data_IF_731673026872
#
_entry.id   IF_731673026872
#
_cell.length_a   1.000
_cell.length_b   1.000
_cell.length_c   1.000
_cell.angle_alpha   90.00
_cell.angle_beta   90.00
_cell.angle_gamma   90.00
#
_symmetry.space_group_name_H-M   'P 1'
#
loop_
_entity.id
_entity.type
_entity.pdbx_description
1 polymer ?
#
# COMPACT_ATOMS: atom_id res chain seq x y z
N UNK A 1 -14.55 7.49 26.99
CA UNK A 1 -13.08 6.84 27.36
C UNK A 1 -12.99 7.88 28.90
N UNK A 2 -13.22 7.58 29.59
CA UNK A 2 -12.33 8.58 31.08
C UNK A 2 -11.63 8.33 31.73
N UNK A 3 -10.64 7.20 30.53
CA UNK A 3 -9.38 6.90 30.67
C UNK A 3 -8.25 7.91 29.97
N UNK A 4 -7.49 8.70 31.05
CA UNK A 4 -6.41 9.89 30.61
C UNK A 4 -5.55 9.07 29.89
N UNK A 5 -5.24 7.77 29.74
CA UNK A 5 -4.26 6.98 29.95
C UNK A 5 -3.89 6.63 28.58
N UNK A 6 -5.14 6.02 27.97
CA UNK A 6 -5.53 5.49 26.86
C UNK A 6 -5.36 6.97 25.39
N UNK A 7 -5.85 8.66 26.27
CA UNK A 7 -6.01 9.31 25.52
C UNK A 7 -4.45 9.58 25.40
N UNK A 8 -3.55 9.77 26.16
CA UNK A 8 -2.20 9.65 25.95
C UNK A 8 -1.49 8.88 24.92
N UNK A 9 -2.10 7.08 25.15
CA UNK A 9 -1.43 6.22 24.52
C UNK A 9 -1.53 6.80 22.93
N UNK A 10 -3.13 7.21 22.66
CA UNK A 10 -3.82 7.44 21.64
C UNK A 10 -2.46 8.42 21.09
N UNK A 11 -2.33 9.43 21.36
CA UNK A 11 -1.29 10.50 20.78
C UNK A 11 -0.17 10.05 20.58
N UNK A 12 0.86 9.59 21.47
CA UNK A 12 1.38 8.66 21.41
C UNK A 12 2.01 8.17 20.02
N UNK A 13 0.95 6.89 19.89
CA UNK A 13 0.90 5.79 19.23
C UNK A 13 0.71 6.82 17.32
N UNK A 14 0.02 7.74 17.58
CA UNK A 14 -0.33 8.83 16.12
C UNK A 14 0.90 9.47 16.03
N UNK A 15 2.17 10.13 17.18
CA UNK A 15 3.50 10.37 16.70
C UNK A 15 4.64 9.56 16.11
N UNK A 16 4.16 8.36 16.85
CA UNK A 16 5.43 7.19 16.68
C UNK A 16 5.07 7.46 14.84
N UNK A 17 4.12 6.36 15.11
CA UNK A 17 3.08 6.22 13.21
C UNK A 17 3.71 7.18 12.21
N UNK A 18 3.91 8.31 12.84
CA UNK A 18 4.08 9.38 11.66
C UNK A 18 5.81 9.45 12.19
N UNK A 19 6.33 9.65 12.76
CA UNK A 19 7.98 9.72 12.84
C UNK A 19 8.23 8.57 12.13
N UNK A 20 8.05 7.29 12.63
CA UNK A 20 8.72 6.30 12.33
C UNK A 20 8.25 6.00 10.88
N UNK A 21 7.27 6.20 10.42
CA UNK A 21 6.99 6.09 8.70
C UNK A 21 7.46 6.66 8.26
N UNK A 22 7.38 8.21 8.60
CA UNK A 22 8.29 9.26 7.44
C UNK A 22 10.17 9.05 7.40
N UNK A 23 10.51 8.90 8.69
CA UNK A 23 12.25 8.69 9.02
C UNK A 23 12.86 7.41 8.58
N UNK A 24 12.04 6.15 8.75
CA UNK A 24 13.16 5.05 8.18
C UNK A 24 13.11 5.08 6.71
N UNK A 25 14.11 4.92 6.06
CA UNK A 25 14.60 4.79 4.39
C UNK A 25 13.93 3.72 4.21
N UNK A 26 13.70 4.17 2.76
CA UNK A 26 13.96 2.23 2.11
C UNK A 26 14.96 1.80 1.50
N UNK A 27 15.04 1.07 1.62
CA UNK A 27 16.04 0.21 1.46
C UNK A 27 16.81 0.55 -0.47
N UNK A 28 18.10 0.10 -0.75
CA UNK A 28 18.92 0.41 -1.84
C UNK A 28 17.88 0.22 -3.19
N UNK A 29 17.72 0.57 -4.14
CA UNK A 29 16.97 -0.07 -5.12
C UNK A 29 17.42 1.04 -6.79
N UNK A 30 16.83 0.25 -7.66
CA UNK A 30 17.17 0.80 -8.86
C UNK A 30 16.17 1.76 -9.91
N UNK A 31 16.21 2.96 -9.63
CA UNK A 31 14.98 4.49 -10.54
C UNK A 31 14.69 4.27 -11.82
N UNK A 32 16.46 4.20 -12.19
CA UNK A 32 16.01 4.50 -13.90
C UNK A 32 17.28 3.87 -14.51
N UNK A 33 17.37 3.72 -15.53
CA UNK A 33 18.16 2.20 -16.67
C UNK A 33 17.88 3.10 -17.58
N UNK A 34 19.23 3.65 -18.55
CA UNK A 34 19.23 4.22 -19.65
C UNK A 34 20.22 3.72 -20.93
N UNK A 35 20.41 3.51 -21.57
CA UNK A 35 18.89 2.98 -22.72
C UNK A 35 18.54 1.51 -22.20
N UNK A 36 17.04 1.77 -22.61
CA UNK A 36 15.76 0.87 -22.02
C UNK A 36 15.59 -0.18 -23.35
N UNK A 37 15.98 0.19 -24.62
CA UNK A 37 16.28 -1.24 -25.48
C UNK A 37 17.14 -0.85 -26.13
N UNK A 38 17.97 -1.82 -26.70
CA UNK A 38 19.69 -2.30 -27.10
C UNK A 38 19.22 -3.73 -27.68
N UNK A 39 20.74 -3.40 -28.79
CA UNK A 39 20.38 -4.50 -29.39
C UNK A 39 21.30 -5.40 -29.45
N UNK A 40 20.95 -6.67 -29.98
CA UNK A 40 22.31 -7.79 -29.32
C UNK A 40 23.89 -8.23 -30.23
N UNK A 41 24.89 -8.43 -29.91
CA UNK A 41 25.92 -7.88 -30.85
C UNK A 41 26.72 -7.27 -30.63
N UNK A 42 25.40 -5.98 -29.78
CA UNK A 42 26.97 -4.89 -29.67
C UNK A 42 27.43 -4.52 -28.05
N UNK A 43 28.00 -3.57 -27.65
CA UNK A 43 29.05 -3.01 -27.02
C UNK A 43 27.96 -1.81 -26.80
N UNK A 44 27.54 -1.98 -25.24
CA UNK A 44 26.78 -0.41 -24.70
C UNK A 44 26.67 0.02 -23.66
N UNK A 45 26.78 1.29 -23.20
CA UNK A 45 26.67 2.02 -21.67
C UNK A 45 25.46 1.71 -21.24
N UNK A 46 25.25 1.86 -20.23
CA UNK A 46 23.71 1.87 -19.55
C UNK A 46 24.14 2.26 -18.45
N UNK A 47 23.74 3.56 -18.50
CA UNK A 47 22.97 4.86 -17.17
C UNK A 47 22.30 4.15 -16.48
N UNK A 48 22.35 4.09 -14.94
CA UNK A 48 22.00 4.03 -14.11
C UNK A 48 21.99 4.96 -12.65
N UNK A 49 20.22 5.08 -12.49
CA UNK A 49 20.00 6.04 -11.30
C UNK A 49 19.46 5.28 -10.29
N UNK A 50 20.00 5.24 -9.15
CA UNK A 50 19.95 4.58 -7.59
C UNK A 50 19.06 5.01 -6.83
N UNK A 51 18.30 4.64 -5.70
CA UNK A 51 18.04 5.24 -4.47
C UNK A 51 18.45 4.95 -3.38
N UNK A 52 18.90 5.60 -2.16
CA UNK A 52 19.60 5.16 -1.12
C UNK A 52 20.51 4.11 -1.14
N UNK A 53 21.76 3.94 -2.03
CA UNK A 53 22.38 3.05 -2.25
C UNK A 53 24.15 3.71 -2.00
N UNK A 54 24.97 3.52 -2.47
CA UNK A 54 26.78 4.00 -1.81
C UNK A 54 27.14 3.71 -2.54
N UNK A 55 27.35 3.40 -4.16
CA UNK A 55 28.17 3.07 -5.10
C UNK A 55 29.41 3.59 -5.04
N UNK A 56 29.76 4.73 -4.59
CA UNK A 56 31.01 5.67 -4.54
C UNK A 56 31.68 4.81 -3.26
N UNK A 57 30.87 4.27 -2.27
CA UNK A 57 32.30 3.54 -1.29
C UNK A 57 32.06 2.29 -1.27
N UNK A 58 31.63 1.23 -2.19
CA UNK A 58 31.51 -0.08 -2.02
C UNK A 58 31.69 -1.01 -3.06
N UNK A 59 32.29 -1.80 -3.57
CA UNK A 59 32.45 -2.91 -4.29
C UNK A 59 31.32 -3.27 -5.53
N UNK A 60 30.79 -2.54 -6.68
CA UNK A 60 29.75 -2.85 -7.15
C UNK A 60 29.96 -3.69 -8.06
N UNK A 61 29.41 -4.96 -8.28
CA UNK A 61 29.10 -5.38 -9.54
C UNK A 61 27.88 -5.49 -9.86
N UNK A 62 27.50 -5.62 -11.15
CA UNK A 62 26.68 -5.23 -11.86
C UNK A 62 26.38 -6.46 -12.77
N UNK A 63 25.23 -6.99 -13.20
CA UNK A 63 24.79 -8.03 -14.09
C UNK A 63 23.02 -7.64 -14.67
N UNK A 64 23.29 -8.11 -16.12
CA UNK A 64 22.02 -8.11 -17.01
C UNK A 64 21.94 -9.55 -17.32
N UNK A 65 20.77 -9.80 -17.06
CA UNK A 65 19.82 -11.13 -16.53
C UNK A 65 18.80 -11.60 -17.35
N UNK A 66 18.62 -12.31 -17.72
CA UNK A 66 17.62 -12.73 -18.80
C UNK A 66 16.27 -13.69 -17.75
N UNK A 67 17.20 -14.40 -17.21
CA UNK A 67 16.64 -15.38 -16.38
C UNK A 67 17.45 -16.06 -14.94
N UNK A 68 17.04 -16.24 -13.55
CA UNK A 68 18.43 -16.86 -13.29
C UNK A 68 19.06 -17.80 -13.14
N UNK A 69 19.03 -18.34 -14.71
CA UNK A 69 20.15 -19.08 -15.17
C UNK A 69 20.96 -18.43 -16.14
N UNK A 70 20.65 -16.95 -16.35
CA UNK A 70 21.75 -16.62 -17.83
C UNK A 70 21.79 -15.07 -17.71
N UNK A 71 22.90 -14.95 -16.99
CA UNK A 71 23.64 -13.44 -16.64
C UNK A 71 25.22 -13.58 -17.60
N UNK A 72 25.08 -11.92 -17.54
CA UNK A 72 26.57 -11.47 -18.01
C UNK A 72 26.72 -10.21 -16.77
N UNK A 73 28.15 -10.34 -16.80
CA UNK A 73 28.70 -9.33 -16.03
C UNK A 73 29.33 -7.93 -16.65
N UNK A 74 28.88 -6.53 -16.25
CA UNK A 74 29.14 -5.38 -16.59
C UNK A 74 31.06 -6.00 -16.76
N UNK A 75 31.65 -4.96 -18.19
CA UNK A 75 32.93 -4.89 -18.21
C UNK A 75 33.49 -3.87 -17.59
N UNK A 76 32.85 -2.52 -17.95
CA UNK A 76 33.52 -1.42 -17.33
C UNK A 76 32.48 -0.86 -16.33
N UNK A 77 32.67 0.05 -15.46
CA UNK A 77 31.92 0.71 -14.60
C UNK A 77 32.36 2.08 -14.31
N UNK A 78 31.78 3.48 -14.48
CA UNK A 78 32.14 4.57 -14.15
C UNK A 78 31.26 4.60 -12.55
N UNK A 79 31.50 5.43 -11.64
CA UNK A 79 31.08 5.43 -10.68
C UNK A 79 31.11 6.96 -10.42
N UNK A 80 29.62 7.94 -10.58
CA UNK A 80 29.43 8.93 -10.91
C UNK A 80 29.45 9.88 -9.29
N UNK A 81 28.16 8.74 -8.47
CA UNK A 81 28.31 9.38 -7.39
C UNK A 81 27.94 8.32 -6.35
N UNK A 82 27.08 8.54 -5.00
CA UNK A 82 26.50 7.61 -4.60
C UNK A 82 25.69 6.59 -5.30
N UNK A 83 24.99 7.27 -5.80
CA UNK A 83 23.17 7.36 -6.78
C UNK A 83 23.44 7.02 -8.02
N UNK A 84 24.47 7.35 -8.75
CA UNK A 84 25.02 6.98 -9.96
C UNK A 84 25.64 6.52 -10.82
N UNK A 85 25.91 5.77 -11.82
CA UNK A 85 26.52 4.74 -12.22
C UNK A 85 26.23 4.90 -13.71
N UNK A 86 27.63 4.55 -15.07
CA UNK A 86 27.53 4.23 -15.68
C UNK A 86 28.19 3.11 -16.42
N UNK A 87 27.22 2.15 -16.66
CA UNK A 87 28.28 0.95 -17.23
C UNK A 87 27.92 -0.25 -18.16
N UNK A 88 29.74 -0.26 -18.75
CA UNK A 88 29.44 -0.92 -19.76
C UNK A 88 28.94 -2.40 -20.33
N UNK A 89 28.01 -3.09 -21.17
CA UNK A 89 28.01 -4.35 -21.05
C UNK A 89 28.33 -4.62 -22.61
N UNK A 90 29.22 -6.17 -22.59
CA UNK A 90 29.36 -6.38 -24.20
C UNK A 90 28.26 -7.48 -24.13
N UNK A 91 27.09 -7.37 -25.15
CA UNK A 91 25.67 -7.78 -25.53
C UNK A 91 26.30 -8.86 -26.28
N UNK A 92 25.96 -10.89 -26.05
CA UNK A 92 26.63 -11.45 -26.66
C UNK A 92 25.41 -11.16 -27.86
N UNK A 93 25.23 -11.81 -28.95
CA UNK A 93 25.19 -12.22 -30.09
C UNK A 93 23.84 -12.48 -30.50
N UNK A 94 23.66 -13.95 -29.40
CA UNK A 94 22.26 -14.98 -29.46
C UNK A 94 22.06 -14.30 -28.33
N UNK A 95 20.48 -14.48 -28.18
CA UNK A 95 20.14 -14.70 -26.62
C UNK A 95 19.41 -15.89 -26.13
N UNK A 96 19.45 -16.30 -25.09
CA UNK A 96 19.01 -18.00 -24.59
C UNK A 96 17.77 -18.07 -24.87
N UNK A 97 16.82 -16.95 -25.56
CA UNK A 97 15.29 -17.47 -25.85
C UNK A 97 15.08 -17.67 -27.08
N UNK A 98 14.20 -18.43 -27.61
CA UNK A 98 13.29 -18.85 -28.65
C UNK A 98 12.41 -17.50 -29.25
N UNK A 99 13.31 -16.42 -28.88
CA UNK A 99 12.48 -15.25 -29.47
C UNK A 99 13.12 -13.99 -30.09
N UNK A 100 13.13 -13.29 -30.77
CA UNK A 100 13.57 -12.11 -31.43
C UNK A 100 13.93 -10.81 -30.55
N UNK A 101 12.90 -11.03 -29.12
CA UNK A 101 13.10 -10.08 -28.20
C UNK A 101 13.37 -10.54 -26.86
N UNK A 102 13.78 -9.92 -26.07
CA UNK A 102 13.54 -10.66 -24.65
C UNK A 102 13.66 -9.29 -23.89
N UNK A 103 13.02 -9.45 -22.67
CA UNK A 103 12.98 -8.59 -21.19
C UNK A 103 14.73 -9.27 -20.75
N UNK A 104 15.38 -8.34 -20.07
CA UNK A 104 16.83 -8.26 -19.35
C UNK A 104 16.50 -7.39 -17.62
N UNK A 105 16.82 -7.98 -16.78
CA UNK A 105 16.76 -7.37 -15.55
C UNK A 105 18.29 -6.98 -14.96
N UNK A 106 18.23 -5.87 -14.21
CA UNK A 106 19.36 -4.92 -13.98
C UNK A 106 19.43 -5.63 -12.46
N UNK A 107 20.83 -6.47 -12.38
CA UNK A 107 20.59 -6.19 -10.72
C UNK A 107 22.54 -5.72 -10.56
N UNK A 108 22.21 -5.37 -9.19
CA UNK A 108 23.73 -4.32 -8.60
C UNK A 108 23.69 -5.44 -7.39
N UNK A 109 25.03 -5.67 -6.74
CA UNK A 109 25.13 -6.25 -5.90
C UNK A 109 26.52 -5.67 -4.83
N UNK A 110 26.74 -5.27 -3.87
CA UNK A 110 27.57 -4.48 -3.35
C UNK A 110 27.56 -5.32 -1.91
N UNK A 111 29.07 -5.19 -0.98
CA UNK A 111 29.16 -5.62 0.23
C UNK A 111 28.37 -4.54 1.64
N UNK A 112 27.69 -3.26 0.82
CA UNK A 112 27.43 -2.16 1.80
C UNK A 112 25.62 -2.16 1.53
N UNK A 113 25.08 -2.32 0.54
CA UNK A 113 23.64 -2.16 0.24
C UNK A 113 23.43 -3.18 0.36
N UNK A 114 23.67 -4.71 -0.10
CA UNK A 114 23.61 -6.14 -0.73
C UNK A 114 23.15 -6.41 -1.92
N UNK A 115 22.06 -6.84 -2.05
CA UNK A 115 21.56 -7.20 -3.45
C UNK A 115 20.59 -7.10 -4.05
N UNK A 116 20.26 -5.96 -5.28
CA UNK A 116 19.10 -5.46 -5.55
C UNK A 116 18.94 -5.29 -6.85
N UNK A 117 17.56 -5.18 -7.64
CA UNK A 117 17.40 -5.80 -8.94
C UNK A 117 16.42 -4.59 -9.58
N UNK A 118 16.01 -4.53 -10.48
CA UNK A 118 14.85 -4.24 -11.59
C UNK A 118 14.91 -4.92 -12.36
N UNK A 119 13.62 -6.14 -12.40
CA UNK A 119 12.89 -6.53 -13.38
C UNK A 119 12.62 -5.75 -14.63
N UNK A 120 12.96 -7.03 -15.87
CA UNK A 120 12.67 -6.60 -17.03
C UNK A 120 12.66 -5.38 -17.53
N UNK A 121 13.76 -4.63 -17.04
CA UNK A 121 13.86 -3.13 -17.48
C UNK A 121 14.90 -2.73 -18.61
N UNK A 122 14.86 -3.76 -19.27
CA UNK A 122 15.93 -3.65 -20.86
C UNK A 122 15.38 -4.75 -21.59
N UNK A 123 14.84 -4.23 -22.77
CA UNK A 123 14.48 -4.83 -24.02
C UNK A 123 15.90 -4.89 -24.68
N UNK A 124 15.74 -6.33 -25.19
CA UNK A 124 17.29 -6.94 -25.96
C UNK A 124 16.23 -7.37 -27.04
N UNK A 125 17.01 -7.13 -28.48
CA UNK A 125 16.41 -7.65 -29.57
C UNK A 125 17.82 -8.55 -30.17
N UNK A 126 17.44 -9.23 -31.24
CA UNK A 126 18.25 -10.07 -31.88
C UNK A 126 17.76 -10.07 -33.49
N UNK A 127 18.98 -10.23 -34.39
CA UNK A 127 18.65 -10.20 -35.82
C UNK A 127 18.27 -11.83 -36.16
N UNK A 128 18.53 -12.64 -35.60
CA UNK A 128 18.47 -13.69 -35.83
C UNK A 128 18.86 -14.54 -34.34
N UNK A 129 17.61 -15.85 -34.79
CA UNK A 129 17.51 -16.96 -33.19
C UNK A 129 18.74 -17.57 -33.59
N UNK A 130 19.39 -18.47 -32.00
CA UNK A 130 19.90 -19.35 -32.02
C UNK A 130 20.05 -19.70 -30.76
N UNK A 131 19.13 -20.77 -30.00
CA UNK A 131 18.94 -20.52 -28.90
C UNK A 131 20.30 -21.51 -27.81
N UNK A 132 20.74 -22.12 -29.12
CA UNK A 132 22.26 -23.08 -28.25
C UNK A 132 23.36 -21.98 -28.11
N UNK A 133 24.04 -21.52 -29.36
CA UNK A 133 24.93 -20.21 -29.03
C UNK A 133 24.56 -19.13 -28.17
N UNK A 134 23.12 -19.37 -27.74
CA UNK A 134 22.65 -17.83 -26.84
C UNK A 134 22.64 -18.30 -24.87
N UNK A 135 23.05 -19.80 -24.96
CA UNK A 135 23.02 -20.70 -23.82
C UNK A 135 24.53 -20.80 -23.65
N UNK A 136 25.13 -20.80 -24.77
CA UNK A 136 26.66 -20.88 -24.16
C UNK A 136 27.39 -19.52 -23.87
N UNK A 137 26.99 -18.33 -24.76
CA UNK A 137 27.74 -17.14 -24.73
C UNK A 137 26.81 -16.23 -23.34
N UNK A 138 25.66 -16.59 -22.58
CA UNK A 138 25.48 -15.97 -21.69
C UNK A 138 25.79 -17.18 -20.37
N UNK A 139 26.98 -16.27 -19.52
CA UNK A 139 27.45 -17.03 -18.75
C UNK A 139 25.97 -17.86 -17.31
N UNK A 140 26.32 -19.06 -16.90
CA UNK A 140 25.60 -19.39 -16.10
C UNK A 140 26.32 -18.88 -14.73
N UNK A 141 26.88 -17.41 -14.73
CA UNK A 141 26.93 -16.60 -13.10
C UNK A 141 26.01 -17.26 -12.37
N UNK A 142 26.42 -17.95 -11.59
CA UNK A 142 25.56 -18.23 -9.93
C UNK A 142 25.97 -17.30 -9.30
N UNK A 143 24.83 -16.10 -9.48
CA UNK A 143 25.18 -15.16 -8.55
C UNK A 143 24.09 -15.93 -7.22
N UNK A 144 25.29 -16.15 -6.33
CA UNK A 144 25.07 -16.60 -5.02
C UNK A 144 24.31 -15.61 -4.85
N UNK A 145 23.35 -16.34 -3.40
CA UNK A 145 22.18 -15.84 -2.54
C UNK A 145 22.67 -14.05 -2.50
N UNK A 146 21.64 -13.45 -2.93
CA UNK A 146 22.03 -12.04 -3.24
C UNK A 146 22.38 -11.78 -1.23
N UNK A 147 23.70 -10.89 -1.11
CA UNK A 147 23.66 -11.07 0.43
C UNK A 147 22.64 -9.81 0.63
N UNK A 148 22.30 -10.10 2.23
CA UNK A 148 21.40 -9.20 2.54
C UNK A 148 22.35 -7.78 3.44
N UNK A 149 21.37 -7.13 2.59
CA UNK A 149 21.70 -5.70 3.60
C UNK A 149 22.06 -5.79 4.90
N UNK A 150 22.99 -5.19 5.37
CA UNK A 150 23.51 -5.33 7.11
C UNK A 150 22.33 -4.29 7.80
N UNK A 151 21.46 -3.54 7.19
CA UNK A 151 20.87 -2.57 7.94
C UNK A 151 19.50 -2.60 6.86
N UNK A 152 18.29 -3.15 7.58
CA UNK A 152 16.90 -2.82 6.15
C UNK A 152 16.36 -1.84 6.80
N UNK A 153 16.52 -1.16 5.90
CA UNK A 153 14.65 -0.22 5.78
C UNK A 153 13.37 -1.00 5.33
N UNK A 154 12.80 -0.26 4.84
CA UNK A 154 11.52 -0.43 3.97
C UNK A 154 11.72 -0.75 3.28
N UNK A 155 10.92 -1.55 2.47
CA UNK A 155 11.23 -2.59 1.09
C UNK A 155 11.16 -1.54 0.09
N UNK A 156 11.98 -1.25 -1.04
CA UNK A 156 11.90 -0.58 -2.41
C UNK A 156 11.27 -0.95 -2.89
N UNK A 157 10.18 -0.27 -3.57
CA UNK A 157 9.26 -1.75 -4.75
C UNK A 157 9.03 -0.54 -5.58
N UNK A 158 9.53 -0.56 -6.99
CA UNK A 158 10.20 -0.22 -8.27
C UNK A 158 8.82 1.10 -8.69
N UNK A 159 7.15 0.24 -8.53
CA UNK A 159 5.98 1.35 -8.70
C UNK A 159 5.57 2.29 -7.52
N UNK A 160 5.95 2.08 -6.54
CA UNK A 160 5.89 2.43 -5.10
C UNK A 160 6.33 3.42 -4.78
N UNK A 161 7.76 3.26 -4.53
CA UNK A 161 8.80 3.77 -4.37
C UNK A 161 8.59 4.32 -2.84
N UNK A 162 8.89 5.98 -2.79
CA UNK A 162 8.16 6.42 -1.45
C UNK A 162 6.84 6.62 -1.23
N UNK A 163 5.97 6.78 -1.93
CA UNK A 163 4.66 6.34 -1.79
C UNK A 163 4.18 5.38 -1.22
N UNK A 164 4.69 4.28 -1.36
CA UNK A 164 4.57 3.25 0.25
C UNK A 164 4.46 3.31 1.64
N UNK A 165 4.97 4.47 2.11
CA UNK A 165 4.67 4.91 3.46
C UNK A 165 2.95 5.60 3.56
N UNK A 166 2.45 5.83 2.67
CA UNK A 166 1.04 5.73 2.59
C UNK A 166 -0.04 4.84 2.96
N UNK A 167 0.51 3.78 3.25
CA UNK A 167 -0.05 2.71 3.95
C UNK A 167 -0.85 2.49 5.20
N UNK A 168 0.88 3.61 6.29
CA UNK A 168 0.23 3.76 7.40
C UNK A 168 -0.44 4.83 8.18
N UNK A 169 -1.36 5.19 6.57
CA UNK A 169 -2.15 6.30 6.56
C UNK A 169 -3.98 5.48 6.39
N UNK A 170 -3.77 5.29 5.25
CA UNK A 170 -4.83 4.98 4.15
C UNK A 170 -5.43 3.87 4.77
N UNK A 171 -4.26 2.43 4.93
CA UNK A 171 -4.89 1.22 5.93
C UNK A 171 -5.73 1.25 6.94
N UNK A 172 -4.59 1.78 8.17
CA UNK A 172 -5.28 2.20 9.30
C UNK A 172 -6.85 3.13 9.18
N UNK A 173 -7.00 4.21 8.04
CA UNK A 173 -8.49 4.40 8.37
C UNK A 173 -9.33 3.44 8.02
N UNK A 174 -9.08 2.73 7.14
CA UNK A 174 -10.17 1.60 6.51
C UNK A 174 -10.31 0.76 7.57
N UNK A 175 -9.04 0.05 8.37
CA UNK A 175 -9.39 -0.61 9.21
C UNK A 175 -10.22 -0.05 10.69
N UNK A 176 -9.68 1.19 11.45
CA UNK A 176 -10.12 1.82 11.96
C UNK A 176 -11.82 1.90 11.77
N UNK A 177 -12.25 2.28 10.73
CA UNK A 177 -13.50 2.40 10.14
C UNK A 177 -14.36 1.24 9.81
N UNK A 178 -13.95 0.09 9.83
CA UNK A 178 -14.84 -1.27 10.05
C UNK A 178 -14.95 -1.24 11.39
N UNK A 179 -14.19 -1.11 12.26
CA UNK A 179 -14.00 -1.58 13.92
C UNK A 179 -15.21 -0.58 14.11
N UNK A 180 -15.23 0.66 13.81
CA UNK A 180 -16.65 1.68 14.45
C UNK A 180 -17.94 1.64 14.09
N UNK A 181 -17.67 1.07 12.75
CA UNK A 181 -18.92 0.45 12.14
C UNK A 181 -19.47 -0.98 12.41
N UNK A 182 -18.80 -1.47 13.09
CA UNK A 182 -19.12 -3.29 14.14
C UNK A 182 -19.52 -2.20 15.34
N UNK A 183 -18.70 -1.57 16.08
CA UNK A 183 -19.54 -1.11 17.31
C UNK A 183 -20.88 -0.20 17.12
N UNK A 184 -21.22 0.45 16.16
CA UNK A 184 -22.31 1.01 15.51
C UNK A 184 -23.34 0.02 15.63
N UNK A 185 -23.50 -1.68 14.52
CA UNK A 185 -23.76 -2.38 14.41
C UNK A 185 -23.93 -3.25 15.83
N UNK A 186 -22.92 -3.12 16.58
CA UNK A 186 -23.19 -3.53 18.63
C UNK A 186 -24.55 -2.78 19.19
N UNK A 187 -24.38 -1.37 18.94
CA UNK A 187 -25.06 -0.65 19.75
C UNK A 187 -26.32 -0.61 19.16
N UNK A 188 -26.57 -0.53 18.02
CA UNK A 188 -27.59 -1.06 17.04
C UNK A 188 -29.07 -2.11 17.74
N UNK A 189 -28.16 -3.01 17.53
CA UNK A 189 -28.95 -4.44 17.83
C UNK A 189 -29.25 -4.44 19.32
N UNK A 190 -28.36 -3.79 20.33
CA UNK A 190 -28.79 -3.73 21.91
C UNK A 190 -29.80 -2.51 22.07
N UNK A 191 -29.96 -1.22 21.32
CA UNK A 191 -31.15 -0.88 20.67
C UNK A 191 -32.28 -1.44 20.48
N UNK A 192 -32.28 -1.86 19.73
CA UNK A 192 -33.42 -2.60 18.97
C UNK A 192 -33.98 -3.57 20.07
N UNK A 193 -32.92 -4.53 20.24
CA UNK A 193 -33.64 -5.77 21.64
C UNK A 193 -34.52 -4.94 22.58
N UNK A 194 -33.16 -3.73 23.54
CA UNK A 194 -33.79 -2.86 24.50
C UNK A 194 -33.79 -1.35 24.25
N UNK A 195 -34.65 -1.15 24.16
CA UNK A 195 -34.78 0.75 23.80
C UNK A 195 -34.35 1.07 24.66
N UNK A 196 -32.99 2.04 24.59
CA UNK A 196 -32.23 3.26 25.09
C UNK A 196 -31.79 4.32 24.29
N UNK A 197 -32.13 5.52 24.17
CA UNK A 197 -32.27 6.40 23.68
C UNK A 197 -30.72 6.70 23.45
N UNK A 198 -29.68 6.48 24.56
CA UNK A 198 -28.94 6.14 24.73
C UNK A 198 -27.61 5.39 23.55
N UNK A 199 -28.37 4.45 23.76
CA UNK A 199 -27.49 3.49 22.26
C UNK A 199 -28.18 3.94 21.12
N UNK A 200 -28.90 4.75 20.48
CA UNK A 200 -28.85 4.70 19.40
C UNK A 200 -27.76 5.83 19.07
N UNK A 201 -27.73 7.06 20.07
CA UNK A 201 -27.02 7.87 19.87
C UNK A 201 -25.54 7.82 20.07
N UNK A 202 -25.51 6.56 20.67
CA UNK A 202 -24.00 5.99 20.07
C UNK A 202 -23.64 5.48 18.76
N UNK A 203 -24.77 4.21 18.16
CA UNK A 203 -24.76 4.80 17.12
C UNK A 203 -24.50 5.64 15.79
N UNK A 204 -24.82 6.47 16.21
CA UNK A 204 -25.04 7.99 15.42
C UNK A 204 -23.77 8.69 15.75
N UNK A 205 -22.76 8.39 16.46
CA UNK A 205 -21.58 8.90 16.59
C UNK A 205 -20.59 8.12 15.93
N UNK A 206 -20.62 7.12 16.84
CA UNK A 206 -19.99 5.61 15.24
C UNK A 206 -20.33 5.77 13.83
N UNK A 207 -21.33 5.76 13.13
CA UNK A 207 -21.23 5.84 11.68
C UNK A 207 -20.93 7.35 11.22
N UNK A 208 -21.12 8.38 12.57
CA UNK A 208 -20.20 10.11 12.09
C UNK A 208 -18.39 9.41 11.82
N UNK A 209 -18.16 8.88 12.97
CA UNK A 209 -16.84 9.07 12.83
C UNK A 209 -16.30 7.85 11.91
N UNK A 210 -16.91 6.79 11.64
CA UNK A 210 -16.66 6.01 11.06
C UNK A 210 -16.83 6.70 9.25
N UNK A 211 -18.17 6.85 9.30
CA UNK A 211 -17.63 7.49 7.72
C UNK A 211 -16.96 9.26 7.38
N UNK A 212 -16.33 9.29 8.66
CA UNK A 212 -15.30 10.18 8.40
C UNK A 212 -14.23 9.37 7.92
N UNK A 213 -13.59 8.75 8.68
CA UNK A 213 -12.57 7.60 8.45
C UNK A 213 -12.58 6.71 6.65
N UNK A 214 -13.73 6.46 6.19
CA UNK A 214 -13.85 6.17 4.86
C UNK A 214 -13.69 7.39 4.09
N UNK A 215 -14.22 8.40 4.22
CA UNK A 215 -13.69 9.37 3.27
C UNK A 215 -12.12 9.85 3.38
N UNK A 216 -11.75 9.85 4.66
CA UNK A 216 -10.13 10.14 4.61
C UNK A 216 -9.66 8.81 3.95
N UNK A 217 -9.85 7.42 3.91
CA UNK A 217 -9.35 6.68 3.37
C UNK A 217 -9.85 6.35 1.86
N UNK A 218 -10.56 7.39 1.22
CA UNK A 218 -10.86 7.70 -0.22
C UNK A 218 -9.98 8.62 -1.04
N UNK A 219 -9.98 9.48 0.37
CA UNK A 219 -8.92 10.63 -0.02
C UNK A 219 -7.38 10.19 -0.13
N UNK A 220 -6.64 9.85 0.55
CA UNK A 220 -6.05 9.22 0.63
C UNK A 220 -5.50 8.04 -0.35
N UNK A 221 -6.53 7.38 -0.68
CA UNK A 221 -5.85 6.44 -1.74
C UNK A 221 -6.46 7.07 -3.00
N UNK A 222 -7.30 8.09 -3.25
CA UNK A 222 -7.07 8.75 -4.56
C UNK A 222 -5.52 9.50 -4.54
N UNK A 223 -5.16 9.92 -3.76
CA UNK A 223 -3.48 10.66 -3.95
C UNK A 223 -2.66 9.85 -3.69
N UNK A 224 -2.72 8.56 -3.44
CA UNK A 224 -1.76 7.42 -3.98
C UNK A 224 -2.43 7.35 -5.07
N UNK A 225 -2.97 6.41 -5.70
CA UNK A 225 -3.36 6.21 -7.04
C UNK A 225 -3.17 7.30 -7.96
N UNK A 226 -3.15 8.56 -8.02
CA UNK A 226 -2.95 9.61 -9.04
C UNK A 226 -1.41 9.82 -9.07
N UNK A 227 -0.29 8.96 -7.69
CA UNK A 227 1.51 9.09 -7.80
C UNK A 227 1.56 7.83 -8.34
N UNK A 228 0.77 6.78 -8.04
CA UNK A 228 1.31 5.52 -8.65
C UNK A 228 0.89 4.99 -10.27
N UNK A 229 -0.80 5.73 -10.54
CA UNK A 229 -0.96 5.24 -12.04
C UNK A 229 -1.18 6.13 -12.45
N UNK A 230 -0.96 8.19 -12.23
CA UNK A 230 -1.62 8.98 -12.93
C UNK A 230 -3.04 9.23 -13.04
N UNK A 231 -3.55 9.00 -11.94
CA UNK A 231 -5.28 9.24 -12.06
C UNK A 231 -5.33 8.95 -10.48
N UNK A 232 -6.29 10.32 -9.82
CA UNK A 232 -7.19 10.22 -8.72
C UNK A 232 -7.93 9.01 -8.69
N UNK A 233 -9.09 8.93 -10.03
CA UNK A 233 -9.86 7.72 -9.78
C UNK A 233 -9.72 7.23 -11.17
N UNK A 234 -9.92 5.89 -11.67
CA UNK A 234 -9.30 5.36 -12.78
C UNK A 234 -10.78 4.08 -12.95
N UNK A 235 -11.64 4.40 -12.41
CA UNK A 235 -13.01 3.26 -12.48
C UNK A 235 -12.35 2.02 -11.77
N UNK A 236 -11.24 1.85 -11.08
CA UNK A 236 -11.05 0.59 -10.51
C UNK A 236 -12.37 0.25 -9.78
N UNK A 237 -12.41 -0.91 -9.67
CA UNK A 237 -13.50 -1.57 -8.75
C UNK A 237 -13.75 -1.37 -7.47
N UNK A 238 -12.49 -1.48 -6.55
CA UNK A 238 -12.45 -1.14 -5.51
C UNK A 238 -12.79 0.46 -5.29
N UNK A 239 -12.37 0.95 -5.63
CA UNK A 239 -12.86 2.46 -5.83
C UNK A 239 -14.38 2.91 -5.48
N UNK A 240 -14.89 2.32 -7.17
CA UNK A 240 -16.39 2.12 -6.87
C UNK A 240 -16.98 1.54 -6.14
N UNK A 241 -16.80 0.42 -5.56
CA UNK A 241 -17.39 -0.24 -4.97
C UNK A 241 -17.57 0.52 -3.48
N UNK A 242 -16.28 1.55 -2.68
CA UNK A 242 -16.11 2.23 -1.65
C UNK A 242 -17.09 2.97 -1.91
N UNK A 243 -17.48 3.88 -2.77
CA UNK A 243 -18.07 4.93 -2.64
C UNK A 243 -19.09 4.82 -2.66
N UNK A 244 -19.64 3.99 -3.45
CA UNK A 244 -21.22 3.09 -2.78
C UNK A 244 -21.18 2.86 -1.46
N UNK A 245 -20.50 1.74 -0.92
CA UNK A 245 -20.48 1.33 0.43
C UNK A 245 -21.08 2.96 1.15
N UNK A 246 -20.08 3.72 1.30
CA UNK A 246 -20.32 5.43 1.90
C UNK A 246 -21.24 6.09 1.91
N UNK A 247 -21.78 6.00 0.43
CA UNK A 247 -22.63 6.72 0.18
C UNK A 247 -24.12 6.37 0.66
N UNK A 248 -23.71 4.55 0.88
CA UNK A 248 -25.22 4.14 1.52
C UNK A 248 -25.16 4.51 3.53
N UNK A 249 -23.76 4.65 3.67
CA UNK A 249 -23.84 5.11 4.64
C UNK A 249 -23.59 6.88 5.28
N UNK A 250 -23.62 7.46 4.27
CA UNK A 250 -24.20 8.76 4.21
C UNK A 250 -25.63 9.12 4.35
N UNK A 251 -26.36 7.94 3.74
CA UNK A 251 -27.94 8.38 3.59
C UNK A 251 -28.63 8.19 5.15
N UNK A 252 -27.89 7.31 5.62
CA UNK A 252 -27.79 7.27 7.41
C UNK A 252 -27.96 8.57 7.68
N UNK A 253 -27.56 9.80 7.44
CA UNK A 253 -27.48 10.91 8.10
C UNK A 253 -28.86 11.97 7.58
N UNK A 254 -29.48 11.44 6.10
CA UNK A 254 -30.53 12.21 5.70
C UNK A 254 -31.87 11.56 6.60
N UNK A 255 -32.24 10.14 6.86
CA UNK A 255 -32.90 9.41 7.47
C UNK A 255 -32.74 9.80 8.80
N UNK A 256 -31.72 9.76 9.66
CA UNK A 256 -31.53 10.34 11.17
C UNK A 256 -32.28 11.99 11.41
N UNK A 257 -32.52 12.50 10.15
CA UNK A 257 -33.26 13.76 10.09
C UNK A 257 -34.28 13.99 9.59
N UNK A 258 -34.94 12.94 9.18
CA UNK A 258 -36.31 12.88 8.52
C UNK A 258 -37.05 12.75 9.48
N UNK A 259 -37.60 12.18 10.28
CA UNK A 259 -38.33 11.86 11.53
C UNK A 259 -39.03 12.83 12.25
N UNK A 260 -39.87 13.27 12.58
CA UNK A 260 -40.47 14.48 13.57
C UNK A 260 -40.67 13.55 14.98
N UNK A 261 -41.05 11.94 15.14
CA UNK A 261 -41.15 11.30 16.15
C UNK A 261 -39.55 10.59 16.54
N UNK A 262 -39.51 11.24 17.56
CA UNK A 262 -37.89 10.50 17.94
C UNK A 262 -38.07 9.02 18.00
N UNK A 263 -38.53 8.28 18.65
CA UNK A 263 -38.25 7.02 18.72
C UNK A 263 -38.34 6.10 17.29
N UNK A 264 -38.94 6.84 16.52
CA UNK A 264 -39.08 6.45 14.82
C UNK A 264 -37.65 6.51 14.41
N UNK A 265 -37.70 7.76 14.81
CA UNK A 265 -36.21 8.28 13.93
C UNK A 265 -34.73 7.27 14.60
N UNK A 266 -34.81 6.79 15.94
CA UNK A 266 -33.80 5.99 16.29
C UNK A 266 -34.09 4.67 15.95
N UNK A 267 -35.29 3.99 15.76
CA UNK A 267 -35.48 2.61 15.56
C UNK A 267 -35.10 2.35 13.81
N UNK A 268 -35.65 3.62 13.11
CA UNK A 268 -35.22 3.39 11.43
C UNK A 268 -33.93 3.84 11.79
N UNK A 269 -32.85 4.41 12.26
CA UNK A 269 -31.89 4.48 11.95
C UNK A 269 -30.95 3.40 12.27
N UNK A 270 -31.24 2.92 13.74
CA UNK A 270 -30.30 1.58 14.48
C UNK A 270 -30.41 0.29 13.35
N UNK A 271 -31.32 0.25 12.71
CA UNK A 271 -31.95 -1.15 11.76
C UNK A 271 -31.49 -0.45 10.61
N UNK A 272 -31.26 0.83 9.62
CA UNK A 272 -30.87 1.07 8.31
C UNK A 272 -29.10 0.83 9.03
N UNK A 273 -28.72 1.34 9.95
CA UNK A 273 -26.91 0.94 10.31
C UNK A 273 -26.82 -0.47 10.24
N UNK A 274 -27.29 -1.30 10.47
CA UNK A 274 -27.68 -2.86 10.23
C UNK A 274 -27.27 -3.59 8.83
N UNK A 275 -28.38 -2.53 7.83
CA UNK A 275 -28.77 -2.63 6.96
C UNK A 275 -27.41 -2.25 6.32
N UNK A 276 -26.68 -0.84 6.09
CA UNK A 276 -25.53 -0.67 6.07
C UNK A 276 -24.12 -1.33 6.30
N UNK A 277 -23.91 -1.69 7.32
CA UNK A 277 -22.89 -2.58 7.37
C UNK A 277 -23.02 -3.62 6.64
N UNK A 278 -24.25 -4.49 6.37
CA UNK A 278 -24.34 -6.19 5.67
C UNK A 278 -24.36 -6.06 4.13
N UNK A 279 -24.83 -4.51 3.72
CA UNK A 279 -24.16 -4.22 2.25
C UNK A 279 -22.73 -3.48 1.96
N UNK A 280 -22.28 -2.97 2.45
CA UNK A 280 -21.28 -2.68 2.93
C UNK A 280 -19.99 -4.10 2.70
N UNK A 281 -20.66 -5.45 3.28
CA UNK A 281 -19.41 -6.61 3.08
C UNK A 281 -19.68 -6.98 2.00
N UNK A 282 -20.66 -7.25 0.84
CA UNK A 282 -20.00 -7.67 -0.37
C UNK A 282 -19.65 -6.43 -1.10
N UNK A 283 -19.75 -5.19 -0.79
CA UNK A 283 -19.17 -4.25 -1.57
C UNK A 283 -17.71 -4.15 -1.81
N UNK A 284 -17.09 -4.07 -0.18
CA UNK A 284 -15.83 -4.43 0.15
C UNK A 284 -14.87 -4.89 0.13
N UNK A 285 -15.81 -6.76 0.07
CA UNK A 285 -14.79 -7.41 0.34
C UNK A 285 -15.22 -8.63 -0.89
N UNK A 286 -16.55 -8.84 -1.06
CA UNK A 286 -16.78 -10.08 -1.92
C UNK A 286 -16.53 -9.36 -3.33
N UNK A 287 -17.20 -8.20 -4.22
CA UNK A 287 -17.29 -8.14 -5.08
C UNK A 287 -15.65 -7.01 -5.47
N UNK A 288 -15.03 -6.78 -5.10
CA UNK A 288 -13.80 -6.38 -5.48
C UNK A 288 -12.42 -7.84 -5.83
N UNK A 289 -12.85 -8.73 -5.38
CA UNK A 289 -11.97 -9.99 -5.46
C UNK A 289 -12.84 -10.84 -6.89
N UNK A 290 -13.31 -10.50 -6.90
CA UNK A 290 -14.40 -10.97 -8.35
C UNK A 290 -13.43 -10.59 -10.13
N UNK A 291 -12.97 -9.05 -9.44
CA UNK A 291 -12.55 -8.94 -10.78
C UNK A 291 -11.21 -8.40 -10.37
N UNK A 292 -10.31 -8.14 -11.33
CA UNK A 292 -9.14 -7.59 -11.54
C UNK A 292 -9.13 -6.31 -10.94
N UNK A 293 -8.21 -5.58 -10.55
CA UNK A 293 -7.67 -4.48 -9.83
C UNK A 293 -6.27 -3.69 -9.77
N UNK A 294 -6.19 -2.53 -9.84
CA UNK A 294 -5.17 -1.72 -10.10
C UNK A 294 -4.35 -1.95 -8.36
N UNK A 295 -5.09 -2.03 -7.44
CA UNK A 295 -4.96 -1.87 -6.22
C UNK A 295 -3.25 -2.91 -5.49
N UNK A 296 -2.72 -2.47 -5.18
CA UNK A 296 -1.62 -3.71 -4.62
C UNK A 296 -2.02 -4.64 -3.53
N UNK A 297 -1.30 -5.96 -4.04
CA UNK A 297 -2.12 -6.87 -3.49
C UNK A 297 -2.89 -7.63 -4.01
N UNK A 298 -4.25 -7.10 -5.35
CA UNK A 298 -4.74 -7.99 -6.07
C UNK A 298 -4.55 -9.46 -6.25
N UNK A 299 -5.62 -10.45 -5.65
CA UNK A 299 -5.42 -11.92 -5.80
C UNK A 299 -5.01 -12.86 -4.51
N UNK A 300 -4.36 -12.08 -3.77
CA UNK A 300 -3.91 -12.29 -2.36
C UNK A 300 -4.67 -11.65 -1.34
N UNK A 301 -4.45 -12.01 -0.03
CA UNK A 301 -5.55 -11.67 1.16
C UNK A 301 -4.55 -10.54 1.76
N UNK A 302 -4.28 -9.39 1.05
CA UNK A 302 -3.32 -8.61 1.41
C UNK A 302 -3.56 -7.45 2.66
N UNK A 303 -4.55 -7.64 3.30
CA UNK A 303 -4.70 -7.15 4.94
C UNK A 303 -4.44 -7.88 5.97
N UNK A 304 -4.03 -9.12 5.84
CA UNK A 304 -3.97 -9.89 7.04
C UNK A 304 -3.31 -11.34 6.79
N UNK A 305 -3.12 -11.84 5.47
CA UNK A 305 -1.43 -12.58 4.89
C UNK A 305 -0.09 -12.19 5.92
N UNK A 306 0.30 -13.28 6.50
CA UNK A 306 1.40 -13.85 7.38
C UNK A 306 2.76 -12.99 6.15
N UNK A 307 2.41 -13.16 5.01
CA UNK A 307 3.65 -12.98 3.99
C UNK A 307 3.61 -11.36 2.75
N UNK A 308 2.33 -11.24 2.85
CA UNK A 308 2.03 -10.28 2.14
C UNK A 308 2.64 -8.28 2.39
N UNK A 309 3.05 -8.46 4.42
CA UNK A 309 3.77 -7.27 4.27
C UNK A 309 4.93 -7.41 5.33
N UNK A 310 5.98 -6.43 4.69
CA UNK A 310 7.72 -6.33 5.47
C UNK A 310 7.46 -6.34 6.72
N UNK A 311 8.39 -6.96 7.73
CA UNK A 311 8.51 -6.99 9.40
C UNK A 311 8.66 -5.78 9.32
N UNK A 312 9.81 -5.02 8.56
CA UNK A 312 10.09 -3.41 9.27
C UNK A 312 9.04 -2.40 8.71
N UNK A 313 8.04 -3.16 8.51
CA UNK A 313 6.77 -2.09 8.02
C UNK A 313 5.83 -2.16 9.15
N UNK A 314 5.59 -3.26 9.56
CA UNK A 314 4.41 -4.06 10.44
C UNK A 314 4.77 -3.44 11.42
N UNK A 315 6.01 -3.09 11.81
CA UNK A 315 6.63 -1.89 13.35
C UNK A 315 6.06 -0.89 13.12
N UNK A 316 5.57 -0.15 12.16
CA UNK A 316 5.08 0.84 12.03
C UNK A 316 3.30 1.09 11.75
N UNK A 317 2.92 0.07 11.30
CA UNK A 317 1.52 -0.47 10.82
C UNK A 317 0.81 -0.67 11.68
N UNK A 318 1.13 -1.73 12.48
CA UNK A 318 0.13 -2.13 13.38
C UNK A 318 -0.24 -1.34 14.79
N UNK A 319 1.27 -0.24 14.92
CA UNK A 319 0.77 1.02 16.06
C UNK A 319 -0.03 2.03 15.58
N UNK A 320 -0.21 2.52 14.23
CA UNK A 320 -0.73 3.08 13.15
C UNK A 320 -2.32 2.84 13.66
N UNK A 321 -2.62 1.38 12.78
CA UNK A 321 -3.81 0.80 13.11
C UNK A 321 -4.39 0.74 14.63
N UNK A 322 -3.90 0.67 15.68
CA UNK A 322 -3.81 0.84 16.71
C UNK A 322 -4.79 2.34 17.11
N UNK A 323 -3.48 3.45 16.67
CA UNK A 323 -3.46 4.72 16.76
C UNK A 323 -4.87 5.16 16.49
N UNK A 324 -5.13 4.88 14.96
CA UNK A 324 -6.35 5.31 14.55
C UNK A 324 -7.82 5.15 15.30
N UNK A 325 -7.55 3.66 15.43
CA UNK A 325 -8.71 3.23 16.59
C UNK A 325 -9.44 4.02 17.43
N UNK A 326 -7.71 3.92 18.67
CA UNK A 326 -7.90 4.91 19.34
C UNK A 326 -8.82 5.89 19.53
N UNK A 327 -7.78 7.12 18.42
CA UNK A 327 -8.81 7.89 18.38
C UNK A 327 -10.10 8.07 17.63
N UNK A 328 -10.76 7.26 16.53
CA UNK A 328 -11.64 6.97 16.44
C UNK A 328 -12.56 6.61 17.49
N UNK A 329 -12.34 5.86 18.46
CA UNK A 329 -13.10 5.32 19.83
C UNK A 329 -13.38 6.86 20.60
N UNK A 330 -12.02 7.63 20.80
CA UNK A 330 -12.00 8.90 21.29
C UNK A 330 -13.01 9.60 20.90
N UNK A 331 -12.71 10.20 19.64
CA UNK A 331 -14.01 10.98 18.67
C UNK A 331 -15.43 10.77 18.53
N UNK A 332 -15.83 9.53 18.53
CA UNK A 332 -17.05 8.67 18.84
C UNK A 332 -17.29 9.42 20.10
N UNK A 333 -16.49 9.05 21.48
CA UNK A 333 -17.14 9.07 22.72
C UNK A 333 -17.57 10.82 22.84
N UNK A 334 -16.50 11.75 22.16
CA UNK A 334 -17.08 13.26 21.82
C UNK A 334 -18.37 13.30 21.60
N UNK A 335 -18.73 12.96 20.22
CA UNK A 335 -20.12 13.09 19.81
C UNK A 335 -21.15 12.83 20.36
N UNK A 336 -20.81 11.48 20.92
CA UNK A 336 -21.81 11.46 21.60
C UNK A 336 -22.55 11.81 22.91
N UNK A 337 -21.22 12.65 23.58
CA UNK A 337 -21.44 13.19 24.67
C UNK A 337 -22.09 14.54 24.09
N UNK A 338 -21.75 15.16 22.87
CA UNK A 338 -22.22 16.29 22.43
C UNK A 338 -24.06 16.11 22.00
N UNK A 339 -24.06 14.93 21.36
CA UNK A 339 -26.00 14.77 21.00
C UNK A 339 -26.33 14.66 22.61
N UNK A 340 -25.81 13.80 23.48
CA UNK A 340 -26.56 13.65 25.04
C UNK A 340 -26.76 15.05 25.42
N UNK A 341 -25.72 16.20 25.12
CA UNK A 341 -25.87 17.64 26.30
C UNK A 341 -26.84 18.11 25.10
N UNK A 342 -26.94 17.97 23.76
CA UNK A 342 -27.84 19.02 22.69
C UNK A 342 -29.24 18.52 23.44
N UNK A 343 -29.25 17.00 23.62
CA UNK A 343 -30.21 16.70 24.06
C UNK A 343 -31.69 16.74 25.31
N UNK A 344 -30.42 16.91 26.48
CA UNK A 344 -30.52 17.47 27.72
C UNK A 344 -31.46 18.59 27.29
N UNK A 345 -30.20 19.39 26.54
CA UNK A 345 -30.68 20.65 26.46
C UNK A 345 -32.20 21.27 25.85
N UNK A 346 -32.91 20.47 25.30
CA UNK A 346 -34.10 20.40 24.76
C UNK A 346 -35.15 20.07 25.56
N UNK A 347 -34.96 19.26 26.29
CA UNK A 347 -35.99 19.02 27.08
C UNK A 347 -35.82 20.23 28.98
#
# INVERSE_FOLDING_TARGET
MNNKWLKILTVILIFYTFIGGMWRPLNPGIMEVTPDNIKSGTKVEINISTYNTHLDQTDNTFYLSIDSSYNIKGTFSNIKSSNEASVTFDIPTYLPVAAKMSNASLLIVNSKDGGYARPSTISITQDSVDVEAGKTLWSKVHIESFPDAPTKGFPFRLILEETIRNIYYHVPFWMAMIILFSFSVFYSIRFLIKPKAEDAYRVFAFNRVGLFYGIMGLITGAIWAKNTWGQYWSGDIKQNMTAIALLIYASYFILWKTFKDEQVQLRVSSAFTIFAYVAMIPLLFVIPRLYDSLHPGNGGNPALGGEDLDNTMRMVFYPGVIAYTLLGLWLSNLFYRIIRMENILKQ
#
